data_IF_570923837366
#
_entry.id   IF_570923837366
#
_cell.length_a   1.000
_cell.length_b   1.000
_cell.length_c   1.000
_cell.angle_alpha   90.00
_cell.angle_beta   90.00
_cell.angle_gamma   90.00
#
_symmetry.space_group_name_H-M   'P 1'
#
loop_
_entity.id
_entity.type
_entity.pdbx_description
1 polymer ?
#
# COMPACT_ATOMS: atom_id res chain seq x y z
N UNK A 1 -27.26 33.09 -5.64
CA UNK A 1 -26.10 32.16 -6.68
C UNK A 1 -24.57 32.31 -5.75
N UNK A 2 -24.37 33.53 -5.33
CA UNK A 2 -23.22 34.31 -4.68
C UNK A 2 -22.53 33.16 -3.47
N UNK A 3 -23.97 33.05 -2.70
CA UNK A 3 -23.30 32.05 -1.71
C UNK A 3 -22.96 30.77 -1.76
N UNK A 4 -23.20 29.88 -2.72
CA UNK A 4 -22.87 28.98 -3.05
C UNK A 4 -21.32 29.32 -4.30
N UNK A 5 -21.32 29.77 -4.57
CA UNK A 5 -19.98 30.17 -5.21
C UNK A 5 -18.71 30.46 -4.05
N UNK A 6 -19.17 31.52 -3.01
CA UNK A 6 -18.42 31.54 -1.69
C UNK A 6 -18.15 30.05 -1.40
N UNK A 7 -18.88 29.04 -0.93
CA UNK A 7 -18.95 28.49 -0.04
C UNK A 7 -18.03 27.61 -0.95
N UNK A 8 -17.71 26.84 -2.58
CA UNK A 8 -17.33 26.42 -3.12
C UNK A 8 -15.71 26.93 -3.25
N UNK A 9 -15.43 27.82 -3.04
CA UNK A 9 -14.36 28.97 -2.73
C UNK A 9 -13.39 28.67 -1.78
N UNK A 10 -14.22 28.77 -0.31
CA UNK A 10 -13.62 28.34 0.95
C UNK A 10 -14.07 26.80 1.09
N UNK A 11 -14.23 26.17 0.18
CA UNK A 11 -14.96 24.76 0.68
C UNK A 11 -13.62 23.36 1.18
N UNK A 12 -12.29 23.61 0.42
CA UNK A 12 -10.70 23.30 1.15
C UNK A 12 -11.07 23.58 2.51
N UNK A 13 -11.07 25.24 2.72
CA UNK A 13 -10.75 25.96 4.17
C UNK A 13 -12.20 24.84 5.32
N UNK A 14 -13.18 25.62 4.85
CA UNK A 14 -14.13 24.61 5.33
C UNK A 14 -14.40 23.20 5.93
N UNK A 15 -14.07 22.63 4.83
CA UNK A 15 -13.67 21.07 5.34
C UNK A 15 -12.08 21.03 5.94
N UNK A 16 -11.45 21.44 5.85
CA UNK A 16 -10.51 21.38 6.74
C UNK A 16 -11.00 22.14 8.45
N UNK A 17 -11.70 22.67 8.78
CA UNK A 17 -12.24 23.58 9.90
C UNK A 17 -13.29 22.57 10.57
N UNK A 18 -14.21 21.72 9.46
CA UNK A 18 -15.02 21.08 9.77
C UNK A 18 -14.88 19.60 10.47
N UNK A 19 -13.93 19.09 9.73
CA UNK A 19 -12.85 18.05 10.34
C UNK A 19 -12.24 18.26 11.34
N UNK A 20 -11.91 19.09 11.72
CA UNK A 20 -11.07 19.30 13.11
C UNK A 20 -12.01 19.39 14.05
N UNK A 21 -13.09 19.68 13.95
CA UNK A 21 -14.40 20.66 14.69
C UNK A 21 -15.41 19.37 15.22
N UNK A 22 -15.40 18.33 14.04
CA UNK A 22 -16.01 17.22 14.56
C UNK A 22 -15.32 15.62 14.92
N UNK A 23 -14.02 16.20 14.71
CA UNK A 23 -13.53 15.51 15.11
C UNK A 23 -12.77 16.02 16.66
N UNK A 24 -12.55 16.66 16.96
CA UNK A 24 -12.48 17.42 18.23
C UNK A 24 -13.11 16.62 19.30
N UNK A 25 -14.21 16.13 19.65
CA UNK A 25 -14.56 15.72 20.78
C UNK A 25 -13.89 14.20 21.52
N UNK A 26 -13.57 13.44 20.22
CA UNK A 26 -12.52 12.61 20.78
C UNK A 26 -11.92 12.31 21.53
N UNK A 27 -10.80 13.20 21.32
CA UNK A 27 -9.97 13.41 22.41
C UNK A 27 -10.31 14.18 23.74
N UNK A 28 -11.16 15.10 23.51
CA UNK A 28 -11.82 16.07 24.97
C UNK A 28 -12.78 15.11 25.37
N UNK A 29 -13.67 13.96 24.85
CA UNK A 29 -14.50 12.93 25.97
C UNK A 29 -13.40 11.36 26.08
N UNK A 30 -12.96 11.27 25.24
CA UNK A 30 -12.15 9.98 25.59
C UNK A 30 -10.62 10.60 25.70
N UNK A 31 -10.08 10.99 27.38
CA UNK A 31 -8.41 11.41 27.52
C UNK A 31 -7.91 10.07 27.67
N UNK A 32 -7.35 9.16 26.43
CA UNK A 32 -6.74 8.39 26.36
C UNK A 32 -5.79 8.40 25.44
N UNK A 33 -4.44 8.14 25.64
CA UNK A 33 -3.30 8.28 24.12
C UNK A 33 -4.09 7.91 23.11
N UNK A 34 -4.76 6.60 23.30
CA UNK A 34 -5.26 5.53 22.12
C UNK A 34 -5.91 6.90 21.27
N UNK A 35 -6.96 7.38 21.48
CA UNK A 35 -7.72 8.37 20.86
C UNK A 35 -7.26 9.41 20.52
N UNK A 36 -6.45 10.12 21.18
CA UNK A 36 -5.39 11.05 20.60
C UNK A 36 -4.89 10.81 19.19
N UNK A 37 -4.19 9.41 19.06
CA UNK A 37 -3.53 8.71 18.05
C UNK A 37 -4.69 8.68 16.66
N UNK A 38 -6.09 7.57 17.45
CA UNK A 38 -6.95 7.90 16.59
C UNK A 38 -7.66 8.95 15.60
N UNK A 39 -7.85 9.96 16.58
CA UNK A 39 -7.91 11.26 15.77
C UNK A 39 -6.86 12.05 14.63
N UNK A 40 -5.61 11.78 15.51
CA UNK A 40 -4.55 12.13 14.30
C UNK A 40 -4.46 11.30 12.80
N UNK A 41 -5.15 10.07 12.96
CA UNK A 41 -4.85 9.19 11.91
C UNK A 41 -6.20 9.53 11.69
N UNK A 42 -7.05 9.90 11.74
CA UNK A 42 -8.66 10.25 10.57
C UNK A 42 -8.81 11.96 10.45
N UNK A 43 -7.79 12.35 11.14
CA UNK A 43 -7.58 14.14 10.37
C UNK A 43 -7.17 13.72 9.17
N UNK A 44 -5.59 13.14 9.32
CA UNK A 44 -4.41 12.92 8.49
C UNK A 44 -5.51 12.05 6.90
N UNK A 45 -6.08 10.75 7.37
CA UNK A 45 -6.98 10.08 6.49
C UNK A 45 -7.98 10.96 5.73
N UNK A 46 -8.28 11.88 6.41
CA UNK A 46 -9.81 12.82 5.88
C UNK A 46 -8.93 13.79 4.77
N UNK A 47 -7.66 14.61 5.41
CA UNK A 47 -7.43 15.28 4.69
C UNK A 47 -6.29 14.60 3.57
N UNK A 48 -5.99 13.76 3.31
CA UNK A 48 -5.76 12.68 2.05
C UNK A 48 -6.84 11.89 1.29
N UNK A 49 -8.28 11.94 1.88
CA UNK A 49 -9.17 11.81 0.87
C UNK A 49 -10.15 13.01 0.14
N UNK A 50 -10.13 14.36 0.97
CA UNK A 50 -10.23 15.20 0.49
C UNK A 50 -9.34 16.32 0.06
N UNK A 51 -8.24 16.22 -0.22
CA UNK A 51 -6.99 16.85 -1.09
C UNK A 51 -6.94 17.93 -0.50
N UNK A 52 -7.46 18.28 0.67
CA UNK A 52 -8.33 19.81 1.35
C UNK A 52 -6.87 20.78 1.69
N UNK A 53 -5.31 20.31 1.86
CA UNK A 53 -3.96 20.41 2.17
C UNK A 53 -3.53 19.98 0.76
N UNK A 54 -1.98 20.67 0.60
CA UNK A 54 -1.13 19.97 -0.71
C UNK A 54 -0.72 18.56 0.39
N UNK A 55 -0.16 17.63 -0.40
CA UNK A 55 0.07 16.52 0.13
C UNK A 55 1.38 16.53 1.25
N UNK A 56 2.06 17.31 1.00
CA UNK A 56 3.06 17.75 1.63
C UNK A 56 2.93 18.11 3.12
N UNK A 57 2.35 19.03 3.00
CA UNK A 57 1.48 19.55 4.23
C UNK A 57 0.94 18.61 5.14
N UNK A 58 0.15 17.70 4.62
CA UNK A 58 -0.71 16.75 5.14
C UNK A 58 0.18 15.59 5.75
N UNK A 59 1.13 15.04 4.95
CA UNK A 59 2.61 13.99 5.23
C UNK A 59 3.14 14.90 6.65
N UNK A 60 3.19 15.94 6.95
CA UNK A 60 3.91 16.73 8.03
C UNK A 60 2.90 16.73 9.85
N UNK A 61 2.01 16.81 9.02
CA UNK A 61 1.00 16.90 10.19
C UNK A 61 0.91 15.89 11.59
N UNK A 62 0.98 14.59 11.11
CA UNK A 62 1.43 13.31 12.53
C UNK A 62 2.74 13.74 12.71
N UNK A 63 3.72 14.66 12.43
CA UNK A 63 5.03 14.77 12.77
C UNK A 63 4.64 15.67 13.96
N UNK A 64 3.85 16.90 13.78
CA UNK A 64 3.46 18.14 14.24
C UNK A 64 2.53 17.71 15.73
N UNK A 65 1.56 16.79 15.66
CA UNK A 65 0.61 16.42 16.49
C UNK A 65 0.95 15.40 17.17
N UNK A 66 1.85 14.48 17.01
CA UNK A 66 2.27 13.31 17.93
C UNK A 66 3.14 13.87 19.04
N UNK A 67 4.00 14.54 18.62
CA UNK A 67 4.45 15.44 20.00
C UNK A 67 3.88 16.43 20.79
N UNK A 68 2.58 17.07 20.19
CA UNK A 68 2.02 17.74 20.64
C UNK A 68 0.94 17.24 21.91
N UNK A 69 0.16 16.44 21.27
CA UNK A 69 -0.63 15.13 22.23
C UNK A 69 -0.02 14.70 22.45
N UNK A 70 1.83 14.42 23.15
CA UNK A 70 2.68 13.78 24.19
C UNK A 70 2.17 12.02 23.63
N UNK A 71 1.88 11.94 22.84
CA UNK A 71 1.61 10.63 22.17
C UNK A 71 2.77 9.55 22.24
N UNK A 72 3.86 10.51 21.58
CA UNK A 72 5.20 9.55 21.84
C UNK A 72 5.95 9.84 23.47
N UNK A 73 5.66 8.64 24.16
CA UNK A 73 6.68 8.61 25.27
C UNK A 73 8.46 9.04 25.05
N UNK A 74 8.67 9.86 25.22
CA UNK A 74 10.49 9.98 25.47
C UNK A 74 10.87 9.03 26.69
N UNK A 75 10.71 7.60 26.25
CA UNK A 75 11.40 7.00 27.86
C UNK A 75 10.06 6.73 28.40
N UNK A 76 9.09 5.86 28.19
CA UNK A 76 8.23 5.48 29.33
C UNK A 76 8.17 4.10 29.35
N UNK A 77 8.49 3.22 29.86
CA UNK A 77 8.45 1.99 30.19
C UNK A 77 6.91 1.87 30.23
N UNK A 78 5.87 0.55 29.72
CA UNK A 78 4.53 -0.24 30.24
C UNK A 78 3.94 0.52 29.50
N UNK A 79 2.50 -0.13 28.70
CA UNK A 79 1.70 -1.38 29.06
C UNK A 79 1.21 -1.79 27.48
N UNK A 80 1.09 -3.14 27.58
CA UNK A 80 0.07 -4.22 27.28
C UNK A 80 1.29 -5.73 26.57
N UNK A 81 1.01 -6.72 27.25
CA UNK A 81 1.08 -7.59 27.02
C UNK A 81 2.24 -8.62 26.89
N UNK A 82 3.39 -8.06 26.30
CA UNK A 82 4.30 -8.71 25.68
C UNK A 82 5.56 -8.06 26.02
N UNK A 83 6.64 -8.26 27.25
CA UNK A 83 7.19 -8.11 27.41
C UNK A 83 8.62 -9.00 26.76
N UNK A 84 9.15 -8.53 26.09
CA UNK A 84 10.45 -8.39 24.98
C UNK A 84 11.26 -8.88 25.66
N UNK A 85 11.68 -10.41 25.18
CA UNK A 85 13.05 -11.33 26.47
C UNK A 85 14.04 -10.86 26.64
N UNK A 86 14.50 -10.17 25.49
CA UNK A 86 15.70 -9.54 25.40
C UNK A 86 15.82 -8.28 24.20
N UNK A 87 16.52 -7.04 25.12
CA UNK A 87 16.69 -5.63 24.23
C UNK A 87 16.77 -6.08 22.18
N UNK A 88 17.23 -7.24 22.05
CA UNK A 88 17.70 -7.27 20.60
C UNK A 88 16.28 -7.66 20.07
N UNK A 89 15.36 -8.92 21.00
CA UNK A 89 14.40 -8.71 20.23
C UNK A 89 12.97 -7.49 19.77
N UNK A 90 13.86 -6.94 20.90
CA UNK A 90 13.11 -5.63 20.61
C UNK A 90 13.16 -4.55 19.67
N UNK A 91 14.22 -4.80 19.30
CA UNK A 91 14.82 -3.99 18.19
C UNK A 91 14.96 -4.71 16.66
N UNK A 92 15.04 -6.12 16.66
CA UNK A 92 14.73 -6.87 16.22
C UNK A 92 12.78 -6.74 15.45
N UNK A 93 12.22 -6.62 16.27
CA UNK A 93 10.11 -6.29 16.27
C UNK A 93 10.56 -4.88 15.25
N UNK A 94 11.06 -4.11 16.02
CA UNK A 94 11.38 -2.88 15.58
C UNK A 94 11.55 -2.43 13.62
N UNK A 95 12.65 -3.10 13.44
CA UNK A 95 13.40 -3.23 12.36
C UNK A 95 12.20 -3.89 11.70
N UNK A 96 11.86 -5.52 11.73
CA UNK A 96 10.44 -5.77 11.03
C UNK A 96 9.67 -4.65 10.54
N UNK A 97 8.90 -4.38 11.66
CA UNK A 97 7.76 -3.31 11.35
C UNK A 97 7.82 -2.39 10.62
N UNK A 98 9.23 -1.63 10.08
CA UNK A 98 10.00 -0.90 9.67
C UNK A 98 10.53 -0.96 8.13
N UNK A 99 11.02 -2.16 8.39
CA UNK A 99 10.99 -2.66 6.83
C UNK A 99 9.89 -3.34 5.96
N UNK A 100 8.79 -3.54 7.04
CA UNK A 100 7.53 -3.69 5.98
C UNK A 100 6.82 -2.28 5.58
N UNK A 101 6.95 -1.11 6.30
CA UNK A 101 6.37 -0.13 6.03
C UNK A 101 6.86 0.39 4.88
N UNK A 102 8.70 0.46 5.14
CA UNK A 102 8.92 1.01 3.88
C UNK A 102 9.07 0.29 2.57
N UNK A 103 8.89 -1.35 2.56
CA UNK A 103 8.95 -2.37 1.91
C UNK A 103 7.79 -2.06 0.38
N UNK A 104 6.39 -1.37 1.37
CA UNK A 104 4.96 -1.12 1.12
C UNK A 104 5.16 -0.14 0.34
N UNK A 105 5.78 1.01 1.24
CA UNK A 105 5.81 2.44 0.32
C UNK A 105 6.92 2.43 -0.93
N UNK A 106 7.99 2.01 -1.24
CA UNK A 106 8.59 1.24 -2.58
C UNK A 106 7.85 0.37 -3.69
N UNK A 107 7.22 -0.49 -3.12
CA UNK A 107 6.49 -1.79 -3.63
C UNK A 107 5.32 -0.52 -4.76
N UNK A 108 4.83 0.43 -3.80
CA UNK A 108 3.48 1.54 -4.31
C UNK A 108 4.33 2.04 -5.54
N UNK A 109 5.63 2.55 -5.54
CA UNK A 109 6.34 3.81 -6.26
C UNK A 109 6.19 2.79 -7.86
N UNK A 110 6.15 1.33 -7.70
CA UNK A 110 7.37 0.74 -9.15
C UNK A 110 6.00 0.49 -9.65
N UNK A 111 4.96 1.07 -9.26
CA UNK A 111 3.43 1.06 -10.33
C UNK A 111 2.74 2.12 -10.73
N UNK A 112 2.26 2.27 -11.87
CA UNK A 112 1.49 3.45 -11.87
C UNK A 112 0.20 4.01 -11.28
N UNK A 113 -0.49 2.50 -11.04
CA UNK A 113 -1.54 2.15 -9.80
C UNK A 113 -0.98 2.07 -8.27
N UNK A 114 0.21 2.20 -8.21
CA UNK A 114 0.63 1.96 -6.98
C UNK A 114 -0.19 3.32 -5.97
N UNK A 115 0.25 4.01 -5.94
CA UNK A 115 -0.06 5.41 -5.34
C UNK A 115 -0.87 6.21 -5.98
N UNK A 116 -1.59 7.21 -5.10
CA UNK A 116 -2.54 7.84 -5.93
C UNK A 116 -1.95 9.14 -6.83
N UNK A 117 -0.73 8.71 -5.88
CA UNK A 117 -0.17 10.42 -6.53
C UNK A 117 0.75 10.08 -7.93
N UNK A 118 1.09 9.01 -8.39
CA UNK A 118 1.55 8.63 -9.58
C UNK A 118 0.53 8.28 -10.63
N UNK A 119 -0.66 8.11 -10.29
CA UNK A 119 -1.82 8.09 -11.61
C UNK A 119 -2.12 9.94 -11.65
N UNK A 120 -2.40 10.25 -10.35
CA UNK A 120 -2.74 11.74 -10.37
C UNK A 120 -1.68 12.79 -11.22
N UNK A 121 -0.10 12.36 -11.09
CA UNK A 121 0.71 12.66 -11.83
C UNK A 121 0.52 12.75 -13.64
N UNK A 122 0.36 11.05 -13.74
CA UNK A 122 -0.18 10.61 -15.13
C UNK A 122 -1.12 11.32 -15.64
N UNK A 123 -2.30 11.31 -14.99
CA UNK A 123 -3.64 12.48 -15.40
C UNK A 123 -3.33 13.87 -15.72
N UNK A 124 -2.75 14.43 -14.90
CA UNK A 124 -2.20 16.02 -15.16
C UNK A 124 -1.10 15.88 -16.41
N UNK A 125 -0.45 15.11 -16.59
CA UNK A 125 0.42 14.85 -17.71
C UNK A 125 -0.14 14.79 -19.04
N UNK A 126 -1.15 13.87 -18.82
CA UNK A 126 -2.03 13.61 -20.03
C UNK A 126 -2.90 14.80 -20.49
N UNK A 127 -3.46 15.40 -19.09
CA UNK A 127 -4.55 16.58 -19.72
C UNK A 127 -3.40 17.78 -20.33
N UNK A 128 -2.19 17.96 -20.05
CA UNK A 128 -1.05 19.06 -20.29
C UNK A 128 -0.78 19.14 -21.57
N UNK A 129 -0.27 17.57 -21.74
CA UNK A 129 0.19 17.60 -23.29
C UNK A 129 -0.41 16.24 -23.76
N UNK A 130 -1.79 16.52 -24.52
CA UNK A 130 -2.69 15.44 -24.75
C UNK A 130 -1.74 14.78 -26.28
N UNK A 131 -0.46 15.61 -26.99
CA UNK A 131 -0.25 14.69 -28.17
C UNK A 131 1.23 13.61 -27.32
N UNK A 132 1.49 13.85 -26.46
CA UNK A 132 2.12 12.50 -25.75
C UNK A 132 1.76 11.81 -24.82
N UNK A 133 1.67 10.29 -25.57
CA UNK A 133 1.04 9.37 -24.71
C UNK A 133 2.49 8.32 -24.37
N UNK A 134 3.23 9.37 -23.96
CA UNK A 134 4.91 8.33 -23.25
C UNK A 134 4.12 7.85 -22.62
N UNK A 135 3.68 8.45 -21.51
CA UNK A 135 2.90 8.00 -20.11
C UNK A 135 1.85 6.59 -20.29
N UNK A 136 3.19 5.32 -19.86
CA UNK A 136 1.58 3.98 -19.90
C UNK A 136 2.07 3.30 -18.65
N UNK A 137 1.41 2.36 -18.19
CA UNK A 137 1.97 1.19 -17.55
C UNK A 137 3.35 0.66 -17.44
N UNK A 138 3.27 0.29 -18.81
CA UNK A 138 4.98 -0.09 -19.02
C UNK A 138 5.96 0.62 -19.03
N UNK A 139 5.69 1.66 -19.40
CA UNK A 139 6.90 2.70 -19.74
C UNK A 139 7.35 3.17 -18.31
N UNK A 140 6.22 3.29 -17.13
CA UNK A 140 6.45 3.63 -15.92
C UNK A 140 7.24 2.67 -15.15
N UNK A 141 6.44 1.37 -15.59
CA UNK A 141 7.36 0.09 -14.83
C UNK A 141 8.86 0.34 -14.91
N UNK A 142 9.14 0.36 -16.64
CA UNK A 142 10.31 0.28 -17.20
C UNK A 142 11.42 1.09 -16.24
N UNK A 143 10.93 2.63 -16.33
CA UNK A 143 11.62 3.19 -15.46
C UNK A 143 11.54 2.85 -13.93
N UNK A 144 10.45 3.10 -13.57
CA UNK A 144 10.23 3.03 -11.43
C UNK A 144 10.70 1.70 -11.46
N UNK A 145 11.04 0.90 -12.11
CA UNK A 145 11.02 -0.69 -11.23
C UNK A 145 12.65 -1.15 -10.75
N UNK A 146 13.55 -0.74 -11.86
CA UNK A 146 15.19 -0.53 -11.58
C UNK A 146 15.44 0.25 -10.33
N UNK A 147 14.86 1.62 -10.67
CA UNK A 147 14.71 2.66 -9.51
C UNK A 147 14.28 2.10 -8.05
N UNK A 148 13.21 1.35 -8.06
CA UNK A 148 12.77 0.91 -6.89
C UNK A 148 13.37 -0.36 -6.49
N UNK A 149 14.42 -1.43 -7.01
CA UNK A 149 15.16 -1.86 -6.72
C UNK A 149 16.02 -1.35 -5.93
N UNK A 150 16.74 -0.19 -6.61
CA UNK A 150 18.12 0.44 -5.92
C UNK A 150 17.12 0.86 -4.40
N UNK A 151 16.38 2.02 -4.32
CA UNK A 151 15.95 2.19 -3.31
C UNK A 151 15.59 0.94 -1.87
N UNK A 152 14.97 0.17 -2.67
CA UNK A 152 15.08 -1.28 -1.91
C UNK A 152 16.33 -1.67 -1.59
N UNK A 153 17.23 -1.86 -2.07
CA UNK A 153 18.45 -2.45 -1.38
C UNK A 153 19.15 -1.83 -0.58
N UNK A 154 19.16 0.25 -0.66
CA UNK A 154 19.73 1.01 0.06
C UNK A 154 19.12 0.98 1.30
N UNK A 155 17.53 1.11 1.15
CA UNK A 155 16.67 0.75 2.37
C UNK A 155 17.34 -0.29 3.16
N UNK A 156 17.18 -1.15 2.72
CA UNK A 156 17.59 -2.46 3.52
C UNK A 156 18.86 -2.34 4.18
N UNK A 157 20.11 -1.97 3.28
CA UNK A 157 21.56 -1.67 4.10
C UNK A 157 21.58 -0.35 5.05
N UNK A 158 20.26 0.35 4.75
CA UNK A 158 19.81 1.93 6.19
C UNK A 158 19.59 1.06 7.17
N UNK A 159 18.77 0.39 7.34
CA UNK A 159 17.83 0.16 7.96
C UNK A 159 18.82 -1.22 8.70
N UNK A 160 19.29 -2.21 8.36
CA UNK A 160 20.45 -3.20 8.81
C UNK A 160 21.69 -2.70 9.08
N UNK A 161 22.05 -1.34 8.78
CA UNK A 161 23.21 -0.66 9.77
C UNK A 161 22.41 0.25 11.00
N UNK A 162 21.26 1.02 10.84
CA UNK A 162 20.90 1.65 11.90
C UNK A 162 20.49 0.64 13.25
N UNK A 163 19.97 -0.67 12.95
CA UNK A 163 19.32 -1.33 14.08
C UNK A 163 20.50 -2.47 14.29
N UNK A 164 21.23 -2.99 13.36
CA UNK A 164 22.17 -4.36 13.44
C UNK A 164 23.59 -3.82 13.50
N UNK A 165 23.96 -2.56 13.56
CA UNK A 165 24.97 -2.69 13.69
C UNK A 165 26.01 -2.77 12.21
N UNK A 166 27.56 -2.44 11.45
CA UNK A 166 28.73 -2.66 10.97
C UNK A 166 28.86 -4.55 11.12
N UNK A 167 28.04 -5.15 11.05
CA UNK A 167 27.89 -6.83 11.53
C UNK A 167 28.49 -8.16 9.78
N UNK A 168 29.08 -6.94 9.10
CA UNK A 168 28.70 -8.05 7.98
C UNK A 168 29.41 -9.17 8.14
N UNK A 169 30.35 -9.62 8.86
CA UNK A 169 30.59 -11.13 9.32
C UNK A 169 29.43 -11.94 9.58
N UNK A 170 28.10 -11.45 9.96
CA UNK A 170 27.16 -12.26 10.17
C UNK A 170 26.31 -12.19 9.47
N UNK A 171 26.55 -11.37 8.21
CA UNK A 171 25.06 -11.32 7.18
C UNK A 171 25.83 -12.19 5.92
N UNK A 172 27.41 -12.05 5.93
CA UNK A 172 28.31 -12.98 4.49
C UNK A 172 27.93 -14.91 5.42
N UNK A 173 27.57 -14.95 6.56
CA UNK A 173 27.42 -16.16 7.40
C UNK A 173 26.00 -17.10 6.64
N UNK A 174 26.39 -16.73 5.21
CA UNK A 174 25.64 -18.41 4.68
C UNK A 174 26.01 -19.26 5.05
N UNK A 175 25.68 -20.60 5.47
CA UNK A 175 26.19 -21.68 5.49
C UNK A 175 26.29 -22.63 7.04
N UNK A 176 26.24 -21.34 8.29
CA UNK A 176 26.38 -22.32 9.71
C UNK A 176 25.08 -22.52 9.97
N UNK A 177 25.21 -24.23 10.54
CA UNK A 177 24.01 -24.62 11.08
C UNK A 177 23.35 -24.38 11.78
N UNK A 178 21.72 -23.84 11.72
CA UNK A 178 20.97 -23.09 12.21
C UNK A 178 20.62 -23.16 13.32
N UNK A 179 21.06 -22.02 14.26
CA UNK A 179 21.02 -22.39 15.92
C UNK A 179 20.08 -23.25 16.33
N UNK A 180 19.83 -23.20 17.72
CA UNK A 180 18.29 -24.49 17.84
C UNK A 180 17.11 -22.97 17.91
N UNK A 181 16.63 -22.07 18.76
CA UNK A 181 16.20 -21.17 18.28
C UNK A 181 15.22 -20.73 16.48
N UNK A 182 16.24 -20.94 15.84
CA UNK A 182 15.90 -20.51 14.52
C UNK A 182 15.41 -21.69 14.40
N UNK A 183 15.96 -23.08 14.55
CA UNK A 183 14.99 -24.19 13.80
C UNK A 183 14.03 -24.21 14.80
N UNK A 184 13.53 -24.03 15.68
CA UNK A 184 12.33 -24.00 16.27
C UNK A 184 11.27 -22.83 16.00
N UNK A 185 12.40 -21.75 15.35
CA UNK A 185 11.11 -20.73 14.46
C UNK A 185 10.82 -20.58 13.17
N UNK A 186 11.71 -21.46 12.75
CA UNK A 186 11.01 -22.47 11.42
C UNK A 186 10.23 -23.19 11.36
N UNK A 187 10.13 -23.96 12.18
CA UNK A 187 8.72 -24.97 12.83
C UNK A 187 7.73 -24.48 13.01
N UNK A 188 7.37 -23.09 13.73
CA UNK A 188 6.89 -22.69 13.80
C UNK A 188 5.85 -21.94 12.38
N UNK A 189 6.93 -21.25 11.86
CA UNK A 189 6.24 -20.52 10.29
C UNK A 189 6.06 -21.66 9.73
N UNK A 190 6.46 -22.93 10.06
CA UNK A 190 6.05 -23.98 8.84
C UNK A 190 4.73 -24.73 9.19
N UNK A 191 4.46 -24.87 10.38
CA UNK A 191 3.12 -25.14 11.04
C UNK A 191 2.17 -24.08 10.93
N UNK A 192 2.27 -22.77 10.88
CA UNK A 192 1.49 -21.53 10.65
C UNK A 192 1.44 -22.37 9.12
N UNK A 193 2.53 -22.20 8.10
CA UNK A 193 2.04 -22.14 6.72
C UNK A 193 0.79 -23.54 6.20
N UNK A 194 1.21 -24.71 7.02
CA UNK A 194 0.42 -25.67 7.07
C UNK A 194 -0.85 -25.65 7.52
N UNK A 195 -1.56 -24.63 8.17
CA UNK A 195 -2.66 -24.68 8.28
C UNK A 195 -3.71 -23.43 7.57
N UNK A 196 -2.69 -23.04 6.43
CA UNK A 196 -3.50 -22.06 5.41
C UNK A 196 -4.09 -23.36 4.47
N UNK A 197 -3.76 -24.78 4.34
CA UNK A 197 -4.63 -25.25 3.56
C UNK A 197 -3.90 -25.08 2.03
N UNK A 198 -4.46 -25.93 1.05
CA UNK A 198 -4.30 -25.65 -0.06
C UNK A 198 -5.24 -24.59 -0.63
N UNK A 199 -4.26 -24.27 -1.69
CA UNK A 199 -4.98 -22.59 -2.34
C UNK A 199 -6.34 -23.13 -3.04
N UNK A 200 -7.41 -22.19 -2.45
CA UNK A 200 -8.65 -21.92 -2.39
C UNK A 200 -8.78 -21.53 -3.76
N UNK A 201 -9.73 -22.22 -4.87
CA UNK A 201 -10.45 -21.47 -6.07
C UNK A 201 -10.66 -20.07 -6.20
N UNK A 202 -10.81 -19.33 -5.23
CA UNK A 202 -10.72 -18.13 -5.39
C UNK A 202 -9.60 -17.53 -5.38
N UNK A 203 -8.57 -17.94 -4.56
CA UNK A 203 -7.58 -17.13 -4.96
C UNK A 203 -6.85 -17.90 -6.07
N UNK A 204 -6.96 -18.94 -6.90
CA UNK A 204 -6.85 -18.94 -7.96
C UNK A 204 -7.11 -18.30 -8.92
N UNK A 205 -8.18 -17.83 -8.82
CA UNK A 205 -9.07 -16.87 -10.54
C UNK A 205 -8.52 -15.90 -9.90
N UNK A 206 -8.51 -15.17 -8.86
CA UNK A 206 -7.66 -13.56 -8.69
C UNK A 206 -6.39 -13.97 -9.16
N UNK A 207 -5.96 -14.65 -8.49
CA UNK A 207 -4.10 -14.87 -9.28
C UNK A 207 -4.13 -14.93 -11.03
N UNK A 208 -5.14 -15.60 -11.47
CA UNK A 208 -5.53 -16.06 -12.99
C UNK A 208 -5.32 -14.46 -13.53
N UNK A 209 -6.31 -13.79 -12.44
CA UNK A 209 -7.12 -12.35 -13.50
C UNK A 209 -6.43 -11.38 -13.29
N UNK A 210 -5.35 -11.64 -12.13
CA UNK A 210 -4.19 -10.59 -11.76
C UNK A 210 -3.36 -10.81 -13.32
N UNK A 211 -2.91 -11.79 -13.25
CA UNK A 211 -1.90 -11.97 -14.63
C UNK A 211 -2.36 -11.62 -15.79
N UNK A 212 -3.67 -11.83 -16.14
CA UNK A 212 -4.15 -11.68 -17.10
C UNK A 212 -4.02 -10.05 -17.44
N UNK A 213 -4.45 -9.56 -16.35
CA UNK A 213 -4.70 -7.72 -15.98
C UNK A 213 -2.89 -7.84 -16.49
N UNK A 214 -1.98 -8.40 -15.59
CA UNK A 214 -0.75 -7.40 -16.11
C UNK A 214 -0.16 -7.16 -17.46
N UNK A 215 -0.17 -9.02 -17.99
CA UNK A 215 -0.28 -9.10 -19.59
C UNK A 215 -0.74 -7.93 -20.22
N UNK A 216 -2.28 -7.90 -20.22
CA UNK A 216 -2.80 -6.88 -20.89
C UNK A 216 -2.15 -5.52 -20.69
N UNK A 217 -1.33 -4.86 -19.57
CA UNK A 217 -0.94 -3.64 -19.50
C UNK A 217 0.08 -3.82 -19.91
N UNK A 218 0.73 -4.86 -19.57
CA UNK A 218 2.15 -4.67 -20.64
C UNK A 218 2.40 -4.74 -22.38
N UNK A 219 1.09 -5.42 -22.50
CA UNK A 219 1.54 -5.42 -24.33
C UNK A 219 0.50 -4.53 -24.71
N UNK A 220 -0.14 -3.43 -24.46
CA UNK A 220 -0.99 -2.64 -24.83
C UNK A 220 -0.42 -1.79 -25.20
N UNK A 221 1.10 -1.06 -25.38
CA UNK A 221 2.19 -0.33 -25.71
C UNK A 221 2.96 -0.60 -25.34
N UNK A 222 4.16 -1.50 -25.79
CA UNK A 222 5.17 -1.51 -24.83
C UNK A 222 6.75 -0.62 -25.36
N UNK A 223 6.02 -0.10 -26.67
CA UNK A 223 7.24 1.39 -27.22
C UNK A 223 8.00 0.00 -28.37
N UNK A 224 8.52 -1.14 -28.02
CA UNK A 224 9.51 -1.49 -29.02
C UNK A 224 8.62 -2.99 -29.98
N UNK A 225 7.37 -3.07 -30.02
CA UNK A 225 6.55 -3.35 -31.08
C UNK A 225 5.27 -2.95 -30.56
N UNK A 226 4.16 -2.99 -31.98
CA UNK A 226 2.72 -2.40 -31.97
C UNK A 226 2.49 -3.37 -30.88
N UNK A 227 1.86 -2.77 -30.01
CA UNK A 227 1.11 -3.59 -28.85
C UNK A 227 -0.53 -3.63 -29.50
N UNK A 228 -1.27 -4.50 -28.86
CA UNK A 228 -2.57 -4.83 -28.79
C UNK A 228 -3.59 -3.34 -28.97
N UNK A 229 -3.25 -2.61 -28.64
CA UNK A 229 -3.59 -0.64 -28.79
C UNK A 229 -4.10 -0.89 -30.17
N UNK A 230 -3.24 -1.19 -31.46
CA UNK A 230 -3.26 -0.89 -32.83
C UNK A 230 -5.07 -1.71 -33.05
N UNK A 231 -5.13 -2.77 -32.71
CA UNK A 231 -6.07 -3.00 -32.68
C UNK A 231 -7.99 -2.40 -32.80
N UNK A 232 -7.83 -1.43 -31.95
CA UNK A 232 -8.57 -0.01 -31.88
C UNK A 232 -7.87 0.93 -32.44
N UNK A 233 -7.28 1.29 -33.07
CA UNK A 233 -6.76 2.49 -34.24
C UNK A 233 -7.83 3.16 -34.62
N UNK A 234 -9.06 2.67 -35.05
CA UNK A 234 -9.86 3.60 -35.51
C UNK A 234 -10.98 4.23 -34.09
N UNK A 235 -10.51 4.09 -33.19
CA UNK A 235 -11.38 4.39 -32.35
C UNK A 235 -10.34 4.95 -31.04
N UNK A 236 -9.71 6.38 -31.27
CA UNK A 236 -8.90 6.63 -30.55
C UNK A 236 -8.81 6.97 -28.67
N UNK A 237 -8.42 6.69 -28.13
CA UNK A 237 -8.87 7.03 -26.91
C UNK A 237 -9.65 5.93 -25.60
N UNK A 238 -9.78 5.10 -26.74
CA UNK A 238 -10.46 3.58 -26.30
C UNK A 238 -9.48 2.39 -25.49
N UNK A 239 -8.32 2.52 -25.87
CA UNK A 239 -7.07 1.37 -25.41
C UNK A 239 -6.58 2.12 -24.42
N UNK A 240 -6.74 1.75 -23.09
CA UNK A 240 -6.51 2.59 -21.79
C UNK A 240 -5.82 1.58 -20.92
N UNK A 241 -4.96 1.94 -20.19
CA UNK A 241 -5.02 1.28 -18.88
C UNK A 241 -6.27 1.09 -17.95
N UNK A 242 -6.78 2.09 -17.79
CA UNK A 242 -8.54 2.03 -17.39
C UNK A 242 -9.35 1.14 -17.94
N UNK A 243 -9.21 1.01 -19.00
CA UNK A 243 -10.30 0.23 -20.14
C UNK A 243 -9.97 -1.13 -19.88
N UNK A 244 -8.69 -1.83 -19.49
CA UNK A 244 -8.20 -2.81 -19.33
C UNK A 244 -8.69 -3.54 -17.46
N UNK A 245 -8.79 -2.45 -16.50
CA UNK A 245 -8.65 -3.13 -14.95
C UNK A 245 -10.42 -3.03 -15.21
N UNK A 246 -11.04 -1.85 -15.95
CA UNK A 246 -12.61 -2.33 -15.99
C UNK A 246 -13.02 -3.47 -16.48
N UNK A 247 -12.22 -3.77 -17.65
CA UNK A 247 -12.58 -5.34 -18.32
C UNK A 247 -12.35 -6.47 -17.04
N UNK A 248 -11.51 -6.41 -16.73
CA UNK A 248 -11.18 -7.38 -15.40
C UNK A 248 -11.88 -7.07 -14.30
N UNK A 249 -12.28 -6.32 -13.61
CA UNK A 249 -13.39 -5.68 -12.78
C UNK A 249 -14.57 -6.22 -13.25
N UNK A 250 -14.72 -6.05 -14.39
CA UNK A 250 -16.27 -7.04 -14.71
C UNK A 250 -16.12 -8.50 -14.55
N UNK A 251 -15.16 -9.06 -15.17
CA UNK A 251 -15.11 -10.30 -15.14
C UNK A 251 -14.89 -11.03 -13.75
N UNK A 252 -14.71 -9.81 -12.30
CA UNK A 252 -14.54 -10.45 -11.13
C UNK A 252 -16.15 -10.41 -10.70
N UNK A 253 -16.77 -9.19 -11.12
CA UNK A 253 -18.24 -9.86 -10.56
C UNK A 253 -18.98 -10.44 -11.81
N UNK A 254 -18.90 -11.11 -12.77
CA UNK A 254 -19.22 -12.19 -13.51
C UNK A 254 -18.90 -13.84 -12.92
N UNK A 255 -17.56 -13.90 -12.55
CA UNK A 255 -16.83 -15.02 -12.34
C UNK A 255 -17.54 -15.23 -10.76
N UNK A 256 -18.25 -16.65 -10.69
CA UNK A 256 -18.69 -16.99 -8.66
C UNK A 256 -17.38 -16.88 -8.33
N UNK A 257 -17.45 -16.49 -6.91
CA UNK A 257 -16.26 -16.46 -6.07
C UNK A 257 -16.28 -18.15 -5.54
N UNK A 258 -17.75 -18.34 -5.52
CA UNK A 258 -17.92 -20.18 -5.33
C UNK A 258 -18.43 -20.92 -6.14
N UNK A 259 -17.34 -21.95 -6.88
CA UNK A 259 -17.68 -22.92 -7.28
C UNK A 259 -19.21 -23.40 -7.30
N UNK A 260 -20.31 -23.33 -7.91
CA UNK A 260 -21.62 -23.70 -7.32
C UNK A 260 -21.38 -25.67 -7.07
N UNK A 261 -21.33 -25.81 -5.97
CA UNK A 261 -21.87 -27.11 -5.47
C UNK A 261 -23.24 -27.72 -6.03
N UNK A 262 -23.07 -28.65 -6.35
CA UNK A 262 -24.21 -29.52 -6.48
C UNK A 262 -25.18 -29.72 -5.40
N UNK A 263 -25.66 -29.34 -4.80
CA UNK A 263 -26.87 -29.95 -4.24
C UNK A 263 -27.19 -31.23 -4.28
N UNK A 264 -26.40 -32.34 -3.74
CA UNK A 264 -27.40 -33.73 -3.79
C UNK A 264 -28.62 -33.37 -3.04
N UNK A 265 -30.00 -34.24 -3.34
CA UNK A 265 -30.86 -33.86 -2.97
C UNK A 265 -31.14 -34.77 -1.17
N UNK A 266 -29.89 -35.36 -1.10
CA UNK A 266 -29.59 -35.37 0.67
C UNK A 266 -28.34 -34.22 0.78
N UNK A 267 -28.92 -33.61 1.87
CA UNK A 267 -27.89 -31.94 2.17
C UNK A 267 -27.19 -32.40 3.15
N UNK A 268 -26.04 -33.18 2.70
CA UNK A 268 -24.55 -33.23 3.07
C UNK A 268 -23.73 -32.10 2.39
N UNK A 269 -23.33 -31.36 3.15
CA UNK A 269 -22.23 -30.44 2.71
C UNK A 269 -21.10 -31.06 2.45
N UNK A 270 -20.24 -31.51 1.34
CA UNK A 270 -18.92 -31.88 1.40
C UNK A 270 -18.22 -30.73 0.48
#
# INVERSE_FOLDING_TARGET
>A
MKLFSYILVYRRFLLIVFTLLILLPLPIILRNKEAECAYTLFVVAVFWLTEALPLSVTALLPGLMFPLFGIMPSKQNTVTGTKYRTKKDHMMCKLMCLCIAYSSTIGGLTTITGTSTNLIFAEHFNTRYPECHCINFGSWFMLSFPAAIIILFLSWIWLQWLFLGFNFKEMFKCGKTKTVEQKVCAEVIKQEYQKLGPIRYQETVTLVLFIVMALLWFSRDPGFVSGWSVLFSEYPGFATDSTVALLIGLLFFLIPAKTLTKTTPEGEIG
#
